data_IF_634820820994
#
_entry.id   IF_634820820994
#
_cell.length_a   1.000
_cell.length_b   1.000
_cell.length_c   1.000
_cell.angle_alpha   90.00
_cell.angle_beta   90.00
_cell.angle_gamma   90.00
#
_symmetry.space_group_name_H-M   'P 1'
#
loop_
_entity.id
_entity.type
_entity.pdbx_description
1 polymer ?
#
# COMPACT_ATOMS: atom_id res chain seq x y z
N UNK A 1 -5.35 -12.40 4.73
CA UNK A 1 -4.12 -12.00 4.33
C UNK A 1 -4.10 -10.79 5.26
N UNK A 2 -2.41 -10.74 5.58
CA UNK A 2 -2.16 -9.94 6.17
C UNK A 2 -1.95 -7.96 5.28
N UNK A 3 -2.70 -7.37 5.35
CA UNK A 3 -2.44 -6.36 3.94
C UNK A 3 -1.17 -5.88 4.63
N UNK A 4 -0.72 -5.74 5.48
CA UNK A 4 0.90 -4.95 5.80
C UNK A 4 1.89 -5.88 5.35
N UNK A 5 1.82 -6.66 5.14
CA UNK A 5 2.72 -7.80 5.20
C UNK A 5 2.76 -7.17 3.05
N UNK A 6 1.62 -7.68 2.38
CA UNK A 6 1.29 -7.29 1.50
C UNK A 6 2.16 -6.46 0.66
N UNK A 7 1.63 -5.01 1.57
CA UNK A 7 2.08 -3.87 1.23
C UNK A 7 3.46 -3.93 0.72
N UNK A 8 4.21 -4.23 2.28
CA UNK A 8 5.72 -4.23 2.37
C UNK A 8 6.68 -5.31 1.14
N UNK A 9 5.84 -6.22 1.14
CA UNK A 9 6.35 -7.25 0.25
C UNK A 9 6.26 -6.57 -1.26
N UNK A 10 5.40 -5.86 -2.13
CA UNK A 10 4.81 -5.50 -3.24
C UNK A 10 5.81 -4.63 -3.40
N UNK A 11 5.88 -3.34 -2.85
CA UNK A 11 7.33 -2.82 -2.28
C UNK A 11 8.33 -2.76 -2.34
N UNK A 12 8.93 -3.89 -2.15
CA UNK A 12 10.55 -4.46 -1.69
C UNK A 12 10.24 -5.29 -3.17
N UNK A 13 9.49 -5.99 -3.65
CA UNK A 13 9.65 -6.33 -4.83
C UNK A 13 9.67 -5.40 -6.15
N UNK A 14 9.17 -4.35 -6.39
CA UNK A 14 9.50 -3.50 -7.15
C UNK A 14 10.76 -2.51 -6.78
N UNK A 15 11.44 -3.13 -6.20
CA UNK A 15 12.99 -2.09 -5.47
C UNK A 15 12.49 -0.88 -5.22
N UNK A 16 11.27 -0.67 -4.36
CA UNK A 16 11.31 1.32 -3.93
C UNK A 16 12.04 1.00 -2.21
N UNK A 17 12.25 2.71 -2.23
CA UNK A 17 12.47 2.46 -0.53
C UNK A 17 11.42 3.08 -0.05
N UNK A 18 11.18 3.27 0.84
CA UNK A 18 9.62 3.99 1.09
C UNK A 18 9.49 5.09 0.61
N UNK A 19 10.43 6.23 0.13
CA UNK A 19 10.38 7.62 0.28
C UNK A 19 10.01 7.62 -1.12
N UNK A 20 10.85 6.68 -2.06
CA UNK A 20 10.40 6.67 -3.42
C UNK A 20 8.92 6.22 -3.64
N UNK A 21 8.38 5.21 -3.08
CA UNK A 21 6.93 4.90 -2.69
C UNK A 21 6.22 6.14 -2.87
N UNK A 22 6.53 6.59 -1.00
CA UNK A 22 5.46 8.24 -0.97
C UNK A 22 5.78 8.86 -2.03
N UNK A 23 6.84 9.79 -2.68
CA UNK A 23 6.47 10.15 -3.71
C UNK A 23 5.71 9.56 -4.88
N UNK A 24 5.65 8.60 -5.29
CA UNK A 24 4.68 8.36 -6.04
C UNK A 24 3.42 7.98 -6.10
N UNK A 25 3.25 7.92 -4.43
CA UNK A 25 1.52 8.19 -3.99
C UNK A 25 1.35 9.59 -3.73
N UNK A 26 1.99 10.39 -4.23
CA UNK A 26 2.05 11.91 -3.61
C UNK A 26 1.98 11.84 -1.85
N UNK A 27 2.57 11.08 -1.19
CA UNK A 27 2.57 10.98 0.74
C UNK A 27 4.07 10.81 0.81
N UNK A 28 4.43 11.42 1.73
CA UNK A 28 5.36 11.01 2.55
C UNK A 28 5.71 10.04 2.99
N UNK A 29 7.56 9.63 3.35
CA UNK A 29 7.64 9.00 4.04
C UNK A 29 7.18 8.00 4.97
N UNK A 30 6.74 9.39 5.83
CA UNK A 30 5.97 8.61 7.29
C UNK A 30 4.62 7.93 7.12
N UNK A 31 3.76 8.66 5.82
CA UNK A 31 2.81 7.75 5.80
C UNK A 31 2.75 6.38 5.01
N UNK A 32 4.07 6.19 4.46
CA UNK A 32 4.42 5.03 3.84
C UNK A 32 4.46 3.56 5.32
N UNK A 33 5.46 4.42 6.18
CA UNK A 33 6.21 3.75 7.35
C UNK A 33 4.93 3.50 8.44
N UNK A 34 3.97 4.59 8.60
CA UNK A 34 3.03 3.90 9.23
C UNK A 34 1.94 2.80 8.77
N UNK A 35 1.57 2.68 7.32
CA UNK A 35 1.32 1.55 6.59
C UNK A 35 1.77 0.36 7.47
N UNK A 36 3.02 0.16 6.61
CA UNK A 36 3.86 -0.47 7.09
C UNK A 36 3.54 -1.40 8.60
N UNK A 37 4.03 -0.59 9.36
CA UNK A 37 3.61 -0.72 11.13
C UNK A 37 2.38 -1.25 11.27
N UNK A 38 1.19 -1.30 10.54
CA UNK A 38 0.08 -0.86 10.81
C UNK A 38 -0.67 0.07 11.92
N UNK A 39 -0.07 1.18 11.78
CA UNK A 39 -0.47 2.38 12.26
C UNK A 39 -1.62 3.44 11.66
N UNK A 40 -1.55 3.07 10.31
CA UNK A 40 -2.61 3.69 9.47
C UNK A 40 -3.24 3.04 8.60
N UNK A 41 -4.37 3.01 7.96
CA UNK A 41 -5.05 2.49 7.26
C UNK A 41 -4.98 2.74 5.92
N UNK A 42 -4.48 1.64 4.92
CA UNK A 42 -5.09 2.38 3.52
C UNK A 42 -5.74 2.87 2.79
N UNK A 43 -6.16 4.33 2.54
CA UNK A 43 -7.34 5.44 2.13
C UNK A 43 -7.90 4.66 0.61
N UNK A 44 -8.53 4.88 0.14
CA UNK A 44 -9.28 4.18 -1.38
C UNK A 44 -8.39 4.92 -2.14
N UNK A 45 -7.61 6.11 -2.32
CA UNK A 45 -6.91 6.36 -2.93
C UNK A 45 -5.77 5.80 -3.24
N UNK A 46 -5.03 5.30 -1.94
CA UNK A 46 -3.95 4.83 -1.87
C UNK A 46 -4.65 3.24 -2.36
N UNK A 47 -5.55 2.59 -2.19
CA UNK A 47 -5.67 1.37 -2.62
C UNK A 47 -5.88 1.54 -4.85
N UNK A 48 -6.38 2.79 -4.95
CA UNK A 48 -6.89 2.79 -6.70
C UNK A 48 -5.10 3.33 -7.16
N UNK A 49 -4.02 3.53 -6.47
CA UNK A 49 -3.02 3.89 -7.21
C UNK A 49 -2.00 2.62 -6.98
N UNK A 50 -2.26 2.26 -5.93
CA UNK A 50 -1.67 0.43 -5.75
C UNK A 50 -2.13 -0.12 -6.73
N UNK A 51 -3.40 -0.56 -7.39
CA UNK A 51 -4.38 -1.10 -8.55
C UNK A 51 -3.29 -0.36 -9.69
N UNK A 52 -3.25 0.79 -9.84
CA UNK A 52 -2.93 0.70 -10.97
C UNK A 52 -0.94 0.78 -11.20
N UNK A 53 -0.25 0.51 -9.83
CA UNK A 53 0.79 0.78 -9.61
C UNK A 53 1.50 -0.88 -10.23
N UNK A 54 0.89 -1.83 -9.71
CA UNK A 54 0.84 -3.28 -10.22
C UNK A 54 0.25 -4.16 -10.62
N UNK A 55 -0.61 -3.24 -11.83
CA UNK A 55 -1.08 -3.98 -13.14
C UNK A 55 -1.87 -4.98 -12.28
N UNK A 56 -2.15 -5.17 -10.81
CA UNK A 56 -2.60 -6.23 -10.48
C UNK A 56 -3.49 -5.62 -9.47
N UNK A 57 -5.22 -6.81 -9.24
CA UNK A 57 -5.56 -5.88 -8.10
C UNK A 57 -5.12 -6.39 -6.65
N UNK A 58 -4.81 -5.16 -6.10
CA UNK A 58 -4.19 -5.42 -4.63
C UNK A 58 -5.81 -6.00 -4.06
N UNK A 59 -5.90 -6.64 -2.87
CA UNK A 59 -6.69 -7.03 -2.73
C UNK A 59 -7.33 -5.86 -1.44
N UNK A 60 -8.86 -5.46 -2.30
CA UNK A 60 -9.11 -4.39 -1.64
C UNK A 60 -9.86 -5.56 -0.26
N UNK A 61 -9.74 -5.37 0.59
CA UNK A 61 -10.60 -6.05 1.61
C UNK A 61 -12.36 -5.45 1.52
N UNK A 62 -12.87 -5.84 0.41
CA UNK A 62 -14.11 -6.14 0.87
C UNK A 62 -14.66 -6.80 1.92
N UNK A 63 -15.04 -6.19 3.21
CA UNK A 63 -15.66 -6.50 4.19
C UNK A 63 -17.54 -6.56 3.56
N UNK A 64 -17.17 -7.63 2.85
CA UNK A 64 -18.27 -8.02 2.26
C UNK A 64 -18.03 -9.45 2.98
N UNK A 65 -18.97 -9.95 4.34
CA UNK A 65 -19.15 -10.51 5.32
C UNK A 65 -20.39 -9.75 5.60
N UNK A 66 -21.34 -10.28 5.07
CA UNK A 66 -22.35 -10.02 5.78
C UNK A 66 -23.68 -9.19 6.63
#
# INVERSE_FOLDING_TARGET
MDLKADFKKKRKDLKLSQAALGKRMGRDRNHVSNIERGLTRLSAEDYLFLDKLYKERFPATVSAEM
#
